data_IF_038986067619
#
_entry.id   IF_038986067619
#
_cell.length_a   1.000
_cell.length_b   1.000
_cell.length_c   1.000
_cell.angle_alpha   90.00
_cell.angle_beta   90.00
_cell.angle_gamma   90.00
#
_symmetry.space_group_name_H-M   'P 1'
#
loop_
_entity.id
_entity.type
_entity.pdbx_description
1 polymer ?
#
# COMPACT_ATOMS: atom_id res chain seq x y z
N UNK A 1 -2.25 13.21 -7.46
CA UNK A 1 -1.19 13.44 -6.22
C UNK A 1 -0.26 11.60 -5.85
N UNK A 2 0.81 11.97 -6.39
CA UNK A 2 1.46 10.48 -5.92
C UNK A 2 2.66 10.06 -5.21
N UNK A 3 2.47 8.56 -5.08
CA UNK A 3 3.78 7.88 -3.78
C UNK A 3 4.83 8.18 -4.20
N UNK A 4 5.63 8.85 -2.78
CA UNK A 4 7.04 8.75 -3.52
C UNK A 4 7.86 7.37 -3.54
N UNK A 5 9.20 7.10 -4.24
CA UNK A 5 9.83 6.42 -4.42
C UNK A 5 10.29 5.40 -2.70
N UNK A 6 10.51 6.92 -2.01
CA UNK A 6 10.37 5.95 -0.09
C UNK A 6 9.28 5.89 0.47
N UNK A 7 8.14 6.56 0.24
CA UNK A 7 7.11 5.89 0.41
C UNK A 7 6.53 4.28 0.64
N UNK A 8 6.86 4.29 -1.06
CA UNK A 8 6.46 2.66 -1.73
C UNK A 8 7.72 2.13 -1.12
N UNK A 9 8.81 1.87 -0.52
CA UNK A 9 10.15 1.64 -0.05
C UNK A 9 9.33 1.32 1.56
N UNK A 10 8.99 2.29 1.87
CA UNK A 10 8.53 2.11 3.54
C UNK A 10 7.26 1.58 3.28
N UNK A 11 6.28 1.44 2.44
CA UNK A 11 5.22 0.56 2.33
C UNK A 11 5.33 -1.19 2.21
N UNK A 12 6.64 -1.17 1.59
CA UNK A 12 7.28 -2.94 1.07
C UNK A 12 8.28 -3.11 2.18
N UNK A 13 8.34 -2.50 2.87
CA UNK A 13 8.98 -3.10 4.25
C UNK A 13 8.01 -2.45 5.66
N UNK A 14 6.87 -2.60 5.70
CA UNK A 14 5.94 -2.32 6.73
C UNK A 14 6.22 -0.93 7.48
N UNK A 15 6.67 -0.11 6.82
CA UNK A 15 6.97 0.96 7.82
C UNK A 15 5.67 2.36 6.62
N UNK A 16 4.65 1.88 7.42
CA UNK A 16 3.45 2.77 7.52
C UNK A 16 3.07 4.42 7.89
N UNK A 17 3.34 5.50 6.83
CA UNK A 17 3.08 6.57 7.76
C UNK A 17 1.68 7.14 7.23
N UNK A 18 1.19 8.28 8.11
CA UNK A 18 -0.44 8.90 7.81
C UNK A 18 -0.23 9.55 6.35
N UNK A 19 0.91 10.12 5.68
CA UNK A 19 1.09 10.60 4.83
C UNK A 19 1.15 9.57 3.53
N UNK A 20 1.87 8.66 3.61
CA UNK A 20 1.41 7.20 2.61
C UNK A 20 -0.08 6.90 2.08
N UNK A 21 -0.91 6.77 3.75
CA UNK A 21 -2.12 6.09 3.81
C UNK A 21 -3.03 7.23 3.12
N UNK A 22 -2.76 8.94 3.34
CA UNK A 22 -3.96 9.67 2.64
C UNK A 22 -3.72 9.80 1.25
N UNK A 23 -2.02 9.81 0.49
CA UNK A 23 -1.79 9.48 -0.63
C UNK A 23 -2.42 8.32 -1.13
N UNK A 24 -2.48 7.14 -0.27
CA UNK A 24 -2.76 5.46 -1.12
C UNK A 24 -4.65 6.39 -1.70
N UNK A 25 -5.40 6.52 -0.37
CA UNK A 25 -7.15 6.89 -0.44
C UNK A 25 -7.45 7.47 -1.07
N UNK A 26 -6.53 9.19 -2.48
CA UNK A 26 -6.73 9.57 -2.88
C UNK A 26 -5.96 9.33 -4.04
N UNK A 27 -5.38 8.14 -4.36
CA UNK A 27 -4.54 8.08 -5.64
C UNK A 27 -5.45 7.38 -6.73
N UNK A 28 -5.16 7.63 -8.24
CA UNK A 28 -5.46 7.67 -9.45
C UNK A 28 -4.93 6.38 -9.97
N UNK A 29 -5.67 6.08 -10.60
CA UNK A 29 -4.47 4.24 -11.61
C UNK A 29 -3.66 5.08 -12.33
N UNK A 30 -3.58 6.45 -12.93
CA UNK A 30 -2.65 6.57 -13.69
C UNK A 30 -1.13 7.00 -12.71
N UNK A 31 -1.69 7.64 -11.24
CA UNK A 31 -0.54 7.71 -10.24
C UNK A 31 0.08 6.42 -10.34
N UNK A 32 -0.87 5.57 -9.39
CA UNK A 32 -0.63 4.00 -9.35
C UNK A 32 0.16 3.37 -10.44
N UNK A 33 0.00 3.26 -11.57
CA UNK A 33 0.17 2.67 -12.82
C UNK A 33 1.99 3.08 -13.04
N UNK A 34 2.24 3.75 -12.37
CA UNK A 34 3.93 4.24 -12.32
C UNK A 34 4.76 3.22 -11.53
N UNK A 35 4.31 2.63 -11.02
CA UNK A 35 4.56 1.62 -9.61
C UNK A 35 4.59 0.38 -10.10
N UNK A 36 3.80 -0.26 -11.17
CA UNK A 36 2.81 -1.43 -10.80
C UNK A 36 4.21 -2.80 -11.28
N UNK A 37 5.16 -1.76 -11.81
CA UNK A 37 5.95 -3.13 -12.37
C UNK A 37 7.74 -2.50 -11.08
N UNK A 38 7.66 -1.93 -9.76
CA UNK A 38 8.22 -1.95 -9.44
C UNK A 38 8.61 -3.46 -8.18
N UNK A 39 9.66 -4.05 -7.60
CA UNK A 39 9.90 -4.49 -6.91
C UNK A 39 9.08 -4.68 -5.51
N UNK A 40 9.45 -2.97 -5.03
CA UNK A 40 9.02 -2.86 -3.86
C UNK A 40 7.37 -2.52 -3.27
N UNK A 41 6.95 -2.71 -5.13
CA UNK A 41 5.21 -2.14 -5.01
C UNK A 41 4.74 -3.95 -5.28
N UNK A 42 5.60 -4.79 -5.54
CA UNK A 42 5.03 -5.82 -5.95
C UNK A 42 5.05 -6.58 -4.33
N UNK A 43 6.05 -6.33 -3.71
CA UNK A 43 6.33 -6.84 -2.62
C UNK A 43 4.78 -6.20 -1.46
N UNK A 44 4.64 -4.62 -1.43
CA UNK A 44 3.27 -3.75 -0.72
C UNK A 44 2.41 -5.11 -1.31
N UNK A 45 1.59 -5.34 -2.38
CA UNK A 45 0.93 -5.44 -2.76
C UNK A 45 0.66 -6.81 -2.57
N UNK A 46 1.58 -8.07 -2.29
CA UNK A 46 1.49 -9.35 -2.03
C UNK A 46 1.35 -9.26 -0.94
N UNK A 47 1.30 -8.51 0.64
CA UNK A 47 1.47 -8.44 1.73
C UNK A 47 0.03 -8.16 1.90
N UNK A 48 -0.38 -6.89 1.37
CA UNK A 48 -1.33 -7.02 1.52
C UNK A 48 -2.97 -7.75 0.91
N UNK A 49 -2.63 -8.36 -0.01
CA UNK A 49 -3.51 -9.07 -0.57
C UNK A 49 -3.52 -10.67 -0.50
N UNK A 50 -1.92 -11.11 0.43
CA UNK A 50 -1.47 -12.40 0.29
C UNK A 50 -1.25 -13.31 -0.93
N UNK A 51 -1.82 -12.62 -2.28
CA UNK A 51 -1.52 -12.94 -3.49
C UNK A 51 0.08 -12.77 -4.29
N UNK A 52 0.54 -13.82 -4.33
CA UNK A 52 1.55 -13.41 -5.71
C UNK A 52 1.49 -13.20 -6.82
N UNK A 53 2.13 -12.16 -7.84
CA UNK A 53 2.03 -11.68 -8.83
C UNK A 53 2.93 -12.79 -9.78
N UNK A 54 2.17 -13.09 -10.19
CA UNK A 54 1.38 -12.24 -11.76
C UNK A 54 -0.10 -12.44 -11.80
N UNK A 55 -0.48 -13.32 -10.87
CA UNK A 55 -1.80 -14.17 -10.64
C UNK A 55 -2.72 -12.71 -10.77
N UNK A 56 -2.37 -11.65 -9.90
CA UNK A 56 -2.95 -11.08 -9.19
C UNK A 56 -3.68 -9.50 -10.06
N UNK A 57 -5.00 -9.86 -10.52
CA UNK A 57 -5.31 -8.57 -11.83
C UNK A 57 -5.05 -7.27 -11.49
N UNK A 58 -4.64 -6.66 -12.58
CA UNK A 58 -3.80 -5.37 -12.56
C UNK A 58 -5.14 -4.49 -11.74
N UNK A 59 -6.72 -4.46 -12.58
CA UNK A 59 -7.18 -2.96 -12.15
C UNK A 59 -8.04 -3.69 -10.62
N UNK A 60 -7.27 -4.24 -9.85
CA UNK A 60 -7.69 -4.59 -8.24
C UNK A 60 -6.55 -4.02 -7.58
N UNK A 61 -5.59 -3.90 -8.06
CA UNK A 61 -4.60 -3.36 -7.45
C UNK A 61 -5.00 -2.45 -6.49
N UNK A 62 -5.51 -1.00 -7.35
CA UNK A 62 -5.15 0.28 -6.53
C UNK A 62 -6.70 0.25 -5.74
N UNK A 63 -7.76 -0.68 -5.75
CA UNK A 63 -8.98 -0.52 -5.07
C UNK A 63 -8.59 -1.54 -3.59
N UNK A 64 -7.79 -2.54 -4.19
CA UNK A 64 -7.45 -3.13 -3.02
C UNK A 64 -6.45 -2.34 -2.10
N UNK A 65 -5.43 -1.52 -2.38
CA UNK A 65 -4.39 -0.87 -1.49
C UNK A 65 -5.21 0.31 -0.86
N UNK A 66 -6.46 0.75 -1.91
CA UNK A 66 -7.31 2.21 -0.80
C UNK A 66 -7.85 1.40 -0.10
N UNK A 67 -8.79 -0.11 0.14
CA UNK A 67 -9.45 -0.69 0.72
C UNK A 67 -8.28 -0.44 2.06
N UNK A 68 -6.97 -1.70 1.93
CA UNK A 68 -6.04 -1.61 3.22
C UNK A 68 -5.61 -0.54 4.08
N UNK A 69 -6.00 0.61 3.14
CA UNK A 69 -5.59 1.88 3.87
C UNK A 69 -6.87 2.31 4.55
N UNK A 70 -8.15 2.57 4.25
CA UNK A 70 -9.05 2.95 4.92
C UNK A 70 -9.12 2.05 6.32
N UNK A 71 -9.28 0.51 5.78
CA UNK A 71 -8.80 -0.24 7.06
C UNK A 71 -7.99 -0.23 8.26
N UNK A 72 -7.07 0.58 7.87
CA UNK A 72 -5.39 0.89 8.79
C UNK A 72 -5.66 2.10 9.61
N UNK A 73 -6.47 3.02 8.70
CA UNK A 73 -6.86 4.42 9.02
C UNK A 73 -8.29 4.02 10.26
N UNK A 74 -9.04 3.20 10.04
CA UNK A 74 -10.40 3.35 10.82
C UNK A 74 -9.95 1.84 12.22
N UNK A 75 -8.45 1.79 12.53
CA UNK A 75 -7.79 1.16 13.44
C UNK A 75 -8.64 -0.48 12.90
N UNK A 76 -9.49 -0.73 11.92
CA UNK A 76 -9.76 -2.16 11.99
C UNK A 76 -8.64 -3.52 11.74
N UNK A 77 -7.35 -2.55 11.25
CA UNK A 77 -6.48 -3.65 11.21
C UNK A 77 -5.13 -3.06 11.67
N UNK A 78 -4.22 -4.01 12.19
CA UNK A 78 -3.01 -3.22 12.46
C UNK A 78 -2.19 -3.27 11.51
N UNK A 79 -1.71 -2.00 11.35
CA UNK A 79 -0.33 -1.19 10.59
C UNK A 79 0.58 -1.52 11.61
N UNK A 80 2.14 -2.10 10.72
CA UNK A 80 3.44 -1.81 11.63
C UNK A 80 3.84 -0.49 11.27
N UNK A 81 4.67 0.25 12.29
CA UNK A 81 5.27 1.75 12.37
C UNK A 81 6.22 1.46 12.78
N UNK A 82 7.43 1.14 12.35
CA UNK A 82 8.64 1.39 13.17
C UNK A 82 9.24 0.24 13.92
N UNK A 83 8.92 -0.90 13.18
CA UNK A 83 8.60 -2.32 13.60
C UNK A 83 7.84 -2.60 14.99
N UNK A 84 6.94 -1.70 15.44
CA UNK A 84 5.77 -2.27 16.09
C UNK A 84 4.53 -2.32 15.71
N UNK A 85 4.06 -2.93 15.88
CA UNK A 85 2.64 -3.55 15.63
C UNK A 85 1.80 -2.89 16.86
N UNK A 86 1.02 -1.50 15.77
CA UNK A 86 -0.10 -0.31 16.68
C UNK A 86 -1.42 -0.78 16.32
N UNK A 87 -2.33 -0.45 16.94
CA UNK A 87 -3.31 -0.27 16.83
C UNK A 87 -3.42 1.16 16.28
N UNK A 88 -3.72 2.05 15.54
CA UNK A 88 -3.80 3.81 15.47
C UNK A 88 -4.99 3.97 16.29
#
# INVERSE_FOLDING_TARGET
>A
MSLTTEEIRGLSQNVVTDTALDKLLVLTWDDFSQYNTTNDFNKFLTRVVGIKQPEFPPHLRLPVAQRWARQVVAGEILAFRDDNLIAL
#
